data_IF_736035777728
#
_entry.id   IF_736035777728
#
_cell.length_a   1.000
_cell.length_b   1.000
_cell.length_c   1.000
_cell.angle_alpha   90.00
_cell.angle_beta   90.00
_cell.angle_gamma   90.00
#
_symmetry.space_group_name_H-M   'P 1'
#
loop_
_entity.id
_entity.type
_entity.pdbx_description
1 polymer ?
#
# COMPACT_ATOMS: atom_id res chain seq x y z
N UNK A 1 -3.99 -21.48 3.86
CA UNK A 1 -3.40 -20.57 4.37
C UNK A 1 -3.64 -19.83 5.05
N UNK A 2 -3.12 -19.08 6.29
CA UNK A 2 -3.17 -18.16 6.99
C UNK A 2 -1.93 -17.17 6.69
N UNK A 3 -1.34 -16.48 5.70
CA UNK A 3 -0.32 -15.74 5.32
C UNK A 3 -0.82 -14.63 4.96
N UNK A 4 0.08 -13.63 5.69
CA UNK A 4 -0.11 -11.74 5.27
C UNK A 4 0.85 -11.58 4.37
N UNK A 5 1.66 -12.26 3.80
CA UNK A 5 2.81 -11.97 3.06
C UNK A 5 2.03 -12.50 1.59
N UNK A 6 1.85 -11.13 0.57
CA UNK A 6 1.38 -11.09 -0.76
C UNK A 6 2.11 -12.19 -1.40
N UNK A 7 3.03 -12.34 -1.70
CA UNK A 7 4.23 -13.24 -2.59
C UNK A 7 3.52 -14.57 -2.19
N UNK A 8 3.81 -14.92 -1.11
CA UNK A 8 3.36 -16.23 -0.54
C UNK A 8 1.64 -16.59 -1.33
N UNK A 9 1.10 -15.67 -1.26
CA UNK A 9 -0.59 -16.17 -1.91
C UNK A 9 -0.25 -16.45 -2.94
N UNK A 10 0.06 -15.34 -3.46
CA UNK A 10 0.59 -15.71 -5.26
C UNK A 10 1.34 -16.97 -5.73
N UNK A 11 2.01 -17.20 -5.29
CA UNK A 11 3.31 -18.21 -5.22
C UNK A 11 1.82 -19.96 -5.44
N UNK A 12 1.00 -19.24 -4.09
CA UNK A 12 0.30 -20.81 -3.64
C UNK A 12 -0.99 -20.69 -5.12
N UNK A 13 -1.13 -19.72 -5.64
CA UNK A 13 -2.10 -19.18 -6.90
C UNK A 13 -1.94 -19.84 -7.65
N UNK A 14 -0.47 -19.55 -8.28
CA UNK A 14 0.48 -20.15 -9.32
C UNK A 14 0.43 -21.56 -8.92
N UNK A 15 0.39 -22.25 -7.82
CA UNK A 15 0.99 -23.48 -7.88
C UNK A 15 -0.63 -24.39 -7.97
N UNK A 16 -1.29 -23.87 -7.64
CA UNK A 16 -2.75 -24.58 -7.81
C UNK A 16 -3.27 -24.50 -9.35
N UNK A 17 -2.98 -23.34 -10.20
CA UNK A 17 -3.34 -23.28 -11.31
C UNK A 17 -2.34 -24.17 -12.30
N UNK A 18 -1.10 -24.16 -12.24
CA UNK A 18 -0.36 -25.01 -12.66
C UNK A 18 -0.55 -26.16 -12.31
N UNK A 19 -1.05 -27.18 -11.33
CA UNK A 19 -1.61 -28.18 -10.62
C UNK A 19 -2.48 -28.34 -11.59
N UNK A 20 -3.81 -27.97 -11.69
CA UNK A 20 -5.30 -27.80 -12.32
C UNK A 20 -5.12 -28.30 -13.77
N UNK A 21 -4.16 -27.42 -14.49
CA UNK A 21 -3.39 -27.44 -15.85
C UNK A 21 -2.98 -28.85 -16.54
N UNK A 22 -2.20 -29.04 -15.49
CA UNK A 22 -1.56 -30.83 -15.78
C UNK A 22 -2.68 -31.39 -15.31
N UNK A 23 -3.17 -31.43 -14.27
CA UNK A 23 -4.26 -32.57 -14.13
C UNK A 23 -5.17 -32.65 -15.08
N UNK A 24 -5.71 -31.46 -15.99
CA UNK A 24 -6.63 -31.31 -17.50
C UNK A 24 -6.24 -31.76 -18.14
N UNK A 25 -4.76 -31.99 -18.39
CA UNK A 25 -4.30 -32.88 -19.83
C UNK A 25 -3.81 -34.00 -19.50
N UNK A 26 -3.46 -34.85 -18.05
CA UNK A 26 -3.45 -35.85 -18.25
C UNK A 26 -4.50 -36.81 -17.48
N UNK A 27 -5.87 -36.08 -17.12
CA UNK A 27 -7.05 -36.56 -16.70
C UNK A 27 -8.08 -37.06 -17.67
N UNK A 28 -8.42 -38.37 -17.68
CA UNK A 28 -9.42 -38.97 -18.62
C UNK A 28 -11.00 -38.34 -17.70
N UNK A 29 -10.84 -38.18 -16.54
CA UNK A 29 -12.12 -37.71 -15.80
C UNK A 29 -12.52 -36.51 -16.18
N UNK A 30 -12.22 -35.80 -16.93
CA UNK A 30 -12.29 -34.13 -16.71
C UNK A 30 -13.10 -34.21 -18.00
N UNK A 31 -13.29 -35.08 -18.85
CA UNK A 31 -13.96 -35.12 -20.13
C UNK A 31 -15.77 -34.52 -19.70
N UNK A 32 -16.34 -34.70 -18.49
CA UNK A 32 -17.20 -34.88 -18.26
C UNK A 32 -17.77 -34.48 -17.03
N UNK A 33 -16.71 -33.51 -15.72
CA UNK A 33 -17.21 -33.17 -14.65
C UNK A 33 -16.39 -31.86 -14.79
N UNK A 34 -16.93 -30.91 -14.09
CA UNK A 34 -16.34 -29.55 -13.89
C UNK A 34 -15.16 -29.88 -12.67
N UNK A 35 -14.04 -29.01 -12.68
CA UNK A 35 -12.86 -29.00 -11.67
C UNK A 35 -13.54 -29.23 -10.19
N UNK A 36 -14.60 -28.26 -9.69
CA UNK A 36 -15.61 -28.29 -8.78
C UNK A 36 -16.02 -29.42 -8.14
N UNK A 37 -16.46 -30.24 -9.50
CA UNK A 37 -17.40 -31.39 -8.74
C UNK A 37 -16.57 -32.19 -8.62
N UNK A 38 -15.23 -32.23 -9.10
CA UNK A 38 -14.19 -33.61 -8.26
C UNK A 38 -14.22 -33.49 -6.54
N UNK A 39 -14.37 -34.90 -6.42
CA UNK A 39 -14.42 -35.31 -4.83
C UNK A 39 -12.61 -34.66 -4.30
N UNK A 40 -11.65 -34.97 -4.75
CA UNK A 40 -9.92 -34.78 -4.86
C UNK A 40 -10.28 -33.02 -4.56
N UNK A 41 -10.93 -32.30 -5.14
CA UNK A 41 -10.41 -30.53 -5.58
C UNK A 41 -11.50 -30.17 -4.14
N UNK A 42 -12.06 -30.97 -3.57
CA UNK A 42 -13.08 -30.20 -2.37
C UNK A 42 -12.19 -29.57 -1.47
N UNK A 43 -11.32 -30.50 -0.92
CA UNK A 43 -9.79 -29.89 0.51
C UNK A 43 -9.74 -28.17 -0.34
N UNK A 44 -9.23 -28.62 -1.37
CA UNK A 44 -8.54 -27.16 -2.20
C UNK A 44 -9.73 -25.91 -2.30
N UNK A 45 -11.30 -26.45 -2.63
CA UNK A 45 -12.46 -25.92 -3.23
C UNK A 45 -12.49 -25.25 -1.56
N UNK A 46 -12.89 -25.89 -0.01
CA UNK A 46 -12.89 -25.29 0.68
C UNK A 46 -11.66 -24.71 1.57
N UNK A 47 -10.90 -25.21 1.41
CA UNK A 47 -9.54 -23.66 2.06
C UNK A 47 -9.55 -22.63 0.85
N UNK A 48 -10.12 -22.22 -0.46
CA UNK A 48 -10.08 -21.17 -1.18
C UNK A 48 -10.84 -20.74 -0.46
N UNK A 49 -12.12 -21.13 -0.41
CA UNK A 49 -13.38 -20.46 0.04
C UNK A 49 -13.30 -19.48 1.38
N UNK A 50 -12.69 -20.90 1.94
CA UNK A 50 -12.27 -20.08 3.45
C UNK A 50 -10.75 -19.22 3.77
N UNK A 51 -10.43 -18.76 2.31
CA UNK A 51 -9.24 -17.80 2.49
C UNK A 51 -9.31 -16.59 2.13
N UNK A 52 -8.66 -15.99 2.90
CA UNK A 52 -8.59 -14.01 2.47
C UNK A 52 -8.89 -13.82 1.16
N UNK A 53 -8.48 -14.90 -0.14
CA UNK A 53 -8.70 -13.99 -1.25
C UNK A 53 -10.28 -13.78 -1.77
N UNK A 54 -11.35 -14.27 -1.07
CA UNK A 54 -12.84 -14.37 -0.72
C UNK A 54 -13.39 -13.01 0.03
N UNK A 55 -12.59 -13.06 0.65
CA UNK A 55 -12.48 -12.04 2.26
C UNK A 55 -12.03 -10.19 1.81
N UNK A 56 -12.44 -10.27 0.72
CA UNK A 56 -11.61 -8.95 0.37
C UNK A 56 -10.04 -8.13 0.65
N UNK A 57 -9.23 -8.02 -0.12
CA UNK A 57 -7.95 -7.92 0.01
C UNK A 57 -7.69 -6.84 1.19
N UNK A 58 -6.76 -7.37 1.45
CA UNK A 58 -6.45 -6.66 2.91
C UNK A 58 -5.82 -5.47 3.03
N UNK A 59 -5.96 -4.10 3.40
CA UNK A 59 -5.17 -2.63 3.31
C UNK A 59 -4.13 -2.61 3.58
N UNK A 60 -3.10 -3.72 3.93
CA UNK A 60 -1.60 -3.99 4.58
C UNK A 60 -1.39 -4.65 4.26
N UNK A 61 0.27 -4.91 4.11
CA UNK A 61 0.65 -6.59 3.82
C UNK A 61 2.04 -6.57 4.86
N UNK A 62 2.61 -7.22 5.58
CA UNK A 62 3.69 -7.41 6.59
C UNK A 62 5.21 -6.74 6.03
N UNK A 63 4.93 -7.05 4.54
CA UNK A 63 6.46 -6.93 3.71
C UNK A 63 6.47 -5.60 3.14
N UNK A 64 5.32 -4.46 3.30
CA UNK A 64 5.06 -3.47 3.11
C UNK A 64 5.44 -2.47 4.40
N UNK A 65 5.24 -3.44 5.50
CA UNK A 65 5.36 -2.51 7.35
C UNK A 65 6.33 -1.04 7.14
N UNK A 66 8.01 -2.15 6.68
CA UNK A 66 8.82 -1.00 6.53
C UNK A 66 8.74 0.35 5.48
N UNK A 67 8.07 0.51 4.16
CA UNK A 67 7.22 1.29 3.18
C UNK A 67 6.67 1.87 3.96
N UNK A 68 5.79 1.52 4.81
CA UNK A 68 4.86 2.43 5.77
C UNK A 68 5.59 3.00 6.64
N UNK A 69 6.17 2.57 7.34
CA UNK A 69 7.19 2.90 8.38
C UNK A 69 8.27 4.25 7.77
N UNK A 70 8.66 4.22 6.98
CA UNK A 70 9.96 4.79 5.70
C UNK A 70 8.65 5.80 5.58
N UNK A 71 7.67 5.52 5.05
CA UNK A 71 6.86 6.85 4.31
C UNK A 71 6.19 7.85 5.64
N UNK A 72 5.52 7.39 7.07
CA UNK A 72 5.60 7.92 8.15
C UNK A 72 6.52 8.92 8.59
N UNK A 73 7.88 8.26 8.31
CA UNK A 73 9.03 9.26 8.98
C UNK A 73 9.17 10.47 7.94
N UNK A 74 9.14 10.48 6.86
CA UNK A 74 8.95 11.30 5.73
C UNK A 74 8.08 12.22 6.29
N UNK A 75 6.87 11.98 6.44
CA UNK A 75 5.72 12.54 6.71
C UNK A 75 5.64 13.47 7.95
N UNK A 76 6.04 12.68 8.91
CA UNK A 76 6.66 13.54 10.44
C UNK A 76 7.70 14.42 9.87
N UNK A 77 8.96 14.32 9.29
CA UNK A 77 9.71 15.23 8.81
C UNK A 77 9.42 16.16 8.29
N UNK A 78 8.46 16.02 7.36
CA UNK A 78 7.64 17.66 6.31
C UNK A 78 7.16 18.16 7.67
N UNK A 79 6.09 17.74 8.42
CA UNK A 79 5.46 18.53 9.33
C UNK A 79 6.43 19.15 10.12
N UNK A 80 7.35 18.52 10.72
CA UNK A 80 8.20 18.94 11.46
C UNK A 80 9.06 20.13 11.34
N UNK A 81 9.45 20.19 9.33
CA UNK A 81 10.10 21.50 9.02
C UNK A 81 9.28 22.46 9.10
N UNK A 82 7.86 22.18 8.56
CA UNK A 82 6.79 23.30 8.92
C UNK A 82 6.65 24.00 10.39
N UNK A 83 7.08 23.14 11.13
CA UNK A 83 6.62 23.47 12.34
C UNK A 83 7.41 24.30 12.80
N UNK A 84 9.37 24.08 12.89
CA UNK A 84 10.37 24.63 12.87
C UNK A 84 10.70 26.43 12.16
N UNK A 85 9.65 26.27 11.17
CA UNK A 85 9.67 27.74 10.62
C UNK A 85 8.62 28.90 11.02
N UNK A 86 8.49 28.56 12.57
CA UNK A 86 8.10 29.63 13.71
C UNK A 86 6.67 30.25 13.14
N UNK A 87 6.39 30.73 12.20
CA UNK A 87 5.61 31.04 11.33
C UNK A 87 4.08 30.43 11.18
N UNK A 88 4.25 28.85 11.07
CA UNK A 88 3.27 28.00 11.06
C UNK A 88 2.68 27.45 12.84
N UNK A 89 1.41 28.35 12.76
CA UNK A 89 1.16 28.07 14.14
C UNK A 89 0.98 26.92 14.75
N UNK A 90 1.47 25.80 15.39
CA UNK A 90 1.01 24.13 15.74
C UNK A 90 -0.15 23.58 15.29
N UNK A 91 -1.47 24.45 15.72
CA UNK A 91 -2.70 24.66 15.53
C UNK A 91 -3.26 23.94 13.89
N UNK A 92 -2.15 24.87 13.22
CA UNK A 92 -2.76 24.68 11.55
C UNK A 92 -1.87 23.85 10.96
N UNK A 93 -1.27 23.00 11.68
CA UNK A 93 -0.37 21.96 11.27
C UNK A 93 -1.05 20.46 11.55
N UNK A 94 -0.98 19.85 10.34
CA UNK A 94 -2.00 18.65 9.95
C UNK A 94 -1.52 17.67 11.18
N UNK A 95 -2.11 16.78 12.05
CA UNK A 95 -1.87 15.23 12.92
C UNK A 95 -1.67 14.68 11.82
N UNK A 96 -0.89 13.57 11.63
CA UNK A 96 -1.00 12.26 10.72
C UNK A 96 -2.46 11.56 12.05
N UNK A 97 -3.05 10.96 11.41
CA UNK A 97 -3.89 9.73 11.99
C UNK A 97 -2.95 9.10 13.11
N UNK A 98 -3.54 8.52 14.18
CA UNK A 98 -3.02 7.82 14.96
C UNK A 98 -3.01 5.89 14.02
N UNK A 99 -2.44 5.21 14.83
CA UNK A 99 -2.40 3.58 14.20
C UNK A 99 -3.89 3.09 14.26
N UNK A 100 -4.37 2.46 13.08
CA UNK A 100 -3.21 1.68 11.89
C UNK A 100 -3.43 3.14 11.05
N UNK A 101 -2.09 3.14 10.99
CA UNK A 101 -1.45 4.15 9.42
C UNK A 101 -1.59 3.61 8.37
N UNK A 102 -2.37 4.37 7.16
CA UNK A 102 -2.47 4.39 6.51
C UNK A 102 -1.57 5.22 5.05
N UNK A 103 -1.66 4.94 3.54
CA UNK A 103 -1.24 5.83 2.77
C UNK A 103 -1.92 7.43 2.46
N UNK A 104 -2.66 6.94 2.72
CA UNK A 104 -3.98 8.22 2.75
C UNK A 104 -3.15 9.27 3.18
N UNK A 105 -3.21 9.22 4.75
CA UNK A 105 -2.58 10.62 4.96
C UNK A 105 -1.73 11.34 4.29
N UNK A 106 -0.14 10.44 4.00
CA UNK A 106 0.77 10.73 3.27
C UNK A 106 0.57 11.71 2.11
N UNK A 107 -0.35 11.07 1.17
CA UNK A 107 -1.02 11.32 -0.18
C UNK A 107 -1.33 12.56 0.22
N UNK A 108 -2.60 13.15 1.22
CA UNK A 108 -3.13 14.09 0.95
C UNK A 108 -2.46 15.25 1.74
N UNK A 109 -1.49 14.76 2.39
CA UNK A 109 -0.57 15.96 3.28
C UNK A 109 0.34 16.63 1.82
N UNK A 110 0.70 14.99 1.23
CA UNK A 110 1.62 16.18 -0.01
C UNK A 110 0.85 16.70 -1.27
N UNK A 111 -0.57 16.23 -1.89
CA UNK A 111 -1.38 16.57 -2.71
C UNK A 111 -2.14 17.73 -2.28
N UNK A 112 -2.44 18.19 -1.13
CA UNK A 112 -3.52 18.99 -0.66
C UNK A 112 -2.59 20.04 0.50
N UNK A 113 -2.11 19.31 1.38
CA UNK A 113 -1.65 20.27 2.94
C UNK A 113 -0.58 20.91 2.55
N UNK A 114 0.07 20.79 1.75
CA UNK A 114 1.32 21.03 1.30
C UNK A 114 1.40 22.88 1.01
N UNK A 115 0.14 22.48 -0.22
CA UNK A 115 -0.03 24.03 -0.80
C UNK A 115 -0.94 24.92 0.13
N UNK A 116 -1.71 23.92 1.18
CA UNK A 116 -2.37 25.03 2.00
C UNK A 116 -0.98 25.74 2.70
N UNK A 117 -0.14 24.85 3.57
CA UNK A 117 0.59 25.60 4.45
C UNK A 117 2.14 26.56 3.75
N UNK A 118 2.18 26.05 2.21
CA UNK A 118 3.06 27.39 1.82
C UNK A 118 2.87 28.68 2.15
N UNK A 119 1.65 29.21 1.87
CA UNK A 119 1.58 30.87 2.13
C UNK A 119 1.78 31.25 3.59
N UNK A 120 1.42 30.29 4.43
CA UNK A 120 1.89 30.62 5.86
C UNK A 120 3.70 30.66 6.72
N UNK A 121 4.12 30.68 5.26
CA UNK A 121 6.06 30.17 5.30
C UNK A 121 6.40 32.35 4.70
N UNK A 122 6.61 32.55 6.10
CA UNK A 122 7.65 33.91 5.70
C UNK A 122 8.52 34.05 4.42
N UNK A 123 8.21 35.08 3.33
CA UNK A 123 8.99 35.51 2.04
C UNK A 123 10.62 34.72 2.47
N UNK A 124 11.04 35.01 3.64
CA UNK A 124 12.41 34.90 3.56
C UNK A 124 12.88 33.45 4.00
N UNK A 125 12.10 32.71 5.10
CA UNK A 125 12.11 31.68 5.31
C UNK A 125 11.66 30.52 4.32
N UNK A 126 10.79 30.77 3.80
CA UNK A 126 10.39 30.13 2.22
C UNK A 126 11.44 29.76 1.44
N UNK A 127 12.29 30.85 1.45
CA UNK A 127 13.43 30.19 -0.11
C UNK A 127 14.50 29.73 0.76
N UNK A 128 14.88 29.56 1.97
CA UNK A 128 15.61 28.55 2.75
C UNK A 128 14.97 27.36 2.50
N UNK A 129 13.86 27.46 3.07
CA UNK A 129 13.35 26.01 3.47
C UNK A 129 12.94 25.26 2.19
N UNK A 130 12.72 25.56 1.29
CA UNK A 130 12.16 25.25 -0.01
C UNK A 130 12.69 24.09 -0.57
N UNK A 131 13.92 23.99 -0.47
CA UNK A 131 14.34 22.80 -1.38
C UNK A 131 14.40 21.72 0.03
N UNK A 132 14.34 21.67 0.85
CA UNK A 132 14.11 20.53 2.42
C UNK A 132 12.96 19.61 2.01
N UNK A 133 11.81 20.89 1.91
CA UNK A 133 10.53 20.78 1.71
C UNK A 133 9.96 19.67 0.35
N UNK A 134 10.49 20.30 -0.36
CA UNK A 134 10.31 19.63 -1.79
C UNK A 134 11.04 18.35 -2.24
N UNK A 135 12.24 18.23 -1.06
CA UNK A 135 13.02 16.92 -1.27
C UNK A 135 11.31 15.80 -0.67
N UNK A 136 10.93 16.27 0.56
CA UNK A 136 9.64 15.60 0.76
C UNK A 136 9.00 15.06 0.41
N UNK A 137 7.96 16.32 -0.53
CA UNK A 137 6.99 16.12 -1.32
C UNK A 137 7.67 15.56 -2.77
N UNK A 138 8.87 15.12 -2.79
CA UNK A 138 9.30 13.86 -3.94
C UNK A 138 9.73 12.33 -3.74
N UNK A 139 9.59 12.82 -2.22
CA UNK A 139 9.93 10.73 -1.76
C UNK A 139 8.95 10.16 -1.52
N UNK A 140 7.89 11.54 -0.62
CA UNK A 140 6.78 10.61 -0.21
C UNK A 140 5.86 9.83 -1.52
N UNK A 141 5.70 10.34 -2.33
CA UNK A 141 5.00 9.98 -3.96
C UNK A 141 5.80 8.82 -4.30
N UNK A 142 7.07 8.66 -4.55
CA UNK A 142 8.14 8.02 -4.83
C UNK A 142 7.85 6.24 -4.28
N UNK A 143 7.98 6.57 -2.60
CA UNK A 143 7.33 5.67 -1.95
C UNK A 143 6.18 4.94 -2.19
N UNK A 144 5.13 5.59 -1.98
CA UNK A 144 3.45 5.31 -2.25
C UNK A 144 3.37 4.79 -3.63
N UNK A 145 3.50 5.79 -4.54
CA UNK A 145 3.63 5.09 -6.46
C UNK A 145 5.17 4.76 -6.72
N UNK A 146 5.72 3.29 -6.43
CA UNK A 146 6.83 3.39 -7.18
C UNK A 146 6.54 3.45 -8.70
N UNK A 147 7.45 4.02 -9.47
CA UNK A 147 7.52 4.32 -10.91
C UNK A 147 7.35 3.16 -11.80
N UNK A 148 6.98 2.10 -11.30
CA UNK A 148 6.05 0.93 -12.07
C UNK A 148 5.01 0.45 -11.93
N UNK A 149 3.95 1.49 -11.28
CA UNK A 149 2.90 1.64 -11.17
C UNK A 149 1.85 2.81 -11.39
N UNK A 150 1.62 2.87 -12.60
CA UNK A 150 0.08 3.88 -12.98
C UNK A 150 -0.58 4.12 -11.61
N UNK A 151 -0.54 5.13 -11.03
CA UNK A 151 -1.32 5.34 -9.55
C UNK A 151 -2.04 6.27 -9.81
N UNK A 152 -2.82 6.94 -11.22
CA UNK A 152 -3.80 7.40 -11.21
C UNK A 152 -5.01 6.75 -11.57
N UNK A 153 -5.65 7.32 -10.22
CA UNK A 153 -7.02 7.47 -10.38
C UNK A 153 -7.40 8.12 -10.03
#
# INVERSE_FOLDING_TARGET
MKSDFAPLKLLASITIENWAEVYRATSDQLETANLRQLPAMQPLTNQLRNSALYAGTKSSHAELDSLVAGTRKDAEGLLATFASLGEVTIEKIPQLPPEPFTIEGPSRLVNHDYQTLLPFLARVTKKTALPSLEDFVRKIPGKICPPFIDCER
#
